data_IF_030530239310
#
_entry.id   IF_030530239310
#
_cell.length_a   1.000
_cell.length_b   1.000
_cell.length_c   1.000
_cell.angle_alpha   90.00
_cell.angle_beta   90.00
_cell.angle_gamma   90.00
#
_symmetry.space_group_name_H-M   'P 1'
#
loop_
_entity.id
_entity.type
_entity.pdbx_description
1 polymer ?
#
# COMPACT_ATOMS: atom_id res chain seq x y z
N UNK A 1 7.25 -21.99 33.07
CA UNK A 1 8.25 -20.83 33.11
C UNK A 1 7.68 -19.85 31.57
N UNK A 2 6.49 -19.11 31.62
CA UNK A 2 6.29 -18.44 31.15
C UNK A 2 6.90 -17.84 29.70
N UNK A 3 6.43 -18.45 28.46
CA UNK A 3 7.11 -17.96 27.50
C UNK A 3 6.57 -16.53 27.01
N UNK A 4 7.08 -15.66 27.82
CA UNK A 4 6.64 -14.11 27.79
C UNK A 4 7.34 -13.71 26.08
N UNK A 5 6.57 -13.13 25.28
CA UNK A 5 6.49 -12.30 24.35
C UNK A 5 7.39 -11.17 24.58
N UNK A 6 8.56 -11.20 23.97
CA UNK A 6 9.90 -10.33 24.44
C UNK A 6 9.40 -8.41 23.77
N UNK A 7 8.27 -8.67 22.52
CA UNK A 7 7.61 -7.66 22.44
C UNK A 7 6.71 -7.36 23.72
N UNK A 8 6.44 -7.65 24.12
CA UNK A 8 5.31 -7.30 25.60
C UNK A 8 6.17 -7.47 27.08
N UNK A 9 7.09 -7.54 26.37
CA UNK A 9 8.41 -7.16 27.52
C UNK A 9 8.46 -6.27 28.38
N UNK A 10 8.29 -5.87 29.41
CA UNK A 10 8.19 -4.15 31.04
C UNK A 10 10.01 -3.14 29.81
N UNK A 11 10.93 -4.29 29.47
CA UNK A 11 12.31 -3.99 28.86
C UNK A 11 11.77 -2.99 27.28
N UNK A 12 11.01 -3.11 26.83
CA UNK A 12 10.75 -2.89 25.40
C UNK A 12 11.42 -1.31 25.27
N UNK A 13 11.76 -1.37 23.65
CA UNK A 13 12.36 -0.45 23.38
C UNK A 13 11.52 1.57 22.99
N UNK A 14 9.83 0.89 23.30
CA UNK A 14 9.14 1.79 23.04
C UNK A 14 8.70 2.52 24.35
N UNK A 15 8.27 4.09 24.45
CA UNK A 15 8.45 4.61 25.53
C UNK A 15 7.06 4.42 25.86
N UNK A 16 7.33 3.11 27.22
CA UNK A 16 6.04 2.68 28.33
C UNK A 16 4.54 2.58 27.52
N UNK A 17 3.39 2.99 28.34
CA UNK A 17 2.31 2.92 27.65
C UNK A 17 1.45 4.30 26.91
N UNK A 18 1.23 4.48 25.71
CA UNK A 18 0.99 5.67 24.74
C UNK A 18 -0.23 6.17 25.20
N UNK A 19 -0.48 7.21 25.67
CA UNK A 19 -1.91 7.69 26.15
C UNK A 19 -2.57 8.64 24.70
N UNK A 20 -1.73 8.68 24.06
CA UNK A 20 -2.61 9.43 22.98
C UNK A 20 -1.51 9.28 21.61
N UNK A 21 -2.12 8.15 21.13
CA UNK A 21 -1.27 7.43 19.89
C UNK A 21 -1.16 8.27 18.92
N UNK A 22 -2.15 9.57 18.22
CA UNK A 22 -3.02 10.01 17.21
C UNK A 22 -1.65 11.28 17.34
N UNK A 23 -1.29 12.02 19.11
CA UNK A 23 -0.54 13.10 18.91
C UNK A 23 0.86 12.41 18.40
N UNK A 24 1.46 10.87 19.15
CA UNK A 24 2.10 10.62 19.01
C UNK A 24 3.00 10.59 17.72
N UNK A 25 1.73 9.97 16.28
CA UNK A 25 2.28 9.51 15.84
C UNK A 25 1.92 11.09 14.73
N UNK A 26 1.34 11.90 15.24
CA UNK A 26 1.33 12.98 14.18
C UNK A 26 2.87 14.08 14.77
N UNK A 27 3.41 14.09 16.20
CA UNK A 27 4.68 14.31 16.19
C UNK A 27 5.61 13.48 15.22
N UNK A 28 6.02 12.82 14.73
CA UNK A 28 6.99 12.24 13.72
C UNK A 28 6.47 12.56 12.03
N UNK A 29 5.22 12.31 12.23
CA UNK A 29 4.77 12.98 10.56
C UNK A 29 4.73 14.22 10.56
N UNK A 30 4.69 15.24 11.58
CA UNK A 30 5.69 16.56 10.83
C UNK A 30 6.85 16.54 10.85
N UNK A 31 8.00 15.63 11.63
CA UNK A 31 9.22 15.66 11.43
C UNK A 31 9.44 15.02 10.17
N UNK A 32 8.93 13.94 9.67
CA UNK A 32 9.42 13.58 8.01
C UNK A 32 8.13 13.19 7.47
N UNK A 33 7.73 14.49 7.13
CA UNK A 33 6.26 14.55 6.19
C UNK A 33 6.19 13.35 4.77
N UNK A 34 7.85 13.77 3.87
CA UNK A 34 7.64 12.89 2.72
C UNK A 34 7.36 11.71 2.76
N UNK A 35 7.88 10.93 3.73
CA UNK A 35 8.21 9.56 4.03
C UNK A 35 6.43 9.60 4.26
N UNK A 36 5.82 10.09 5.36
CA UNK A 36 4.14 9.56 5.49
C UNK A 36 3.52 9.49 4.44
N UNK A 37 4.01 11.06 3.55
CA UNK A 37 2.59 11.22 1.85
C UNK A 37 3.09 9.83 1.29
N UNK A 38 4.71 9.23 1.33
CA UNK A 38 4.43 7.92 0.51
C UNK A 38 3.81 7.20 0.76
N UNK A 39 3.72 6.54 2.17
CA UNK A 39 3.32 5.73 3.29
C UNK A 39 1.69 5.69 2.41
N UNK A 40 1.23 6.90 2.36
CA UNK A 40 -0.09 7.39 1.94
C UNK A 40 -0.83 6.80 0.95
N UNK A 41 -0.31 7.25 0.05
CA UNK A 41 -0.33 6.82 -1.61
C UNK A 41 -0.23 5.69 -1.97
N UNK A 42 1.20 5.20 -0.91
CA UNK A 42 1.74 3.41 -1.44
C UNK A 42 0.23 2.56 -1.09
N UNK A 43 -0.15 3.24 -0.03
CA UNK A 43 -0.99 2.06 1.03
C UNK A 43 -2.66 2.46 0.41
N UNK A 44 -3.26 3.08 -0.25
CA UNK A 44 -4.09 3.66 -1.27
C UNK A 44 -4.04 2.52 -2.43
N UNK A 45 -3.26 2.10 -2.88
CA UNK A 45 -2.59 1.56 -4.01
C UNK A 45 -2.26 -0.23 -3.75
N UNK A 46 -2.46 -0.76 -2.50
CA UNK A 46 -1.80 -1.70 -2.02
C UNK A 46 0.20 -1.87 -2.59
N UNK A 47 0.76 -0.65 -2.84
CA UNK A 47 2.06 -0.94 -3.64
C UNK A 47 3.34 -0.95 -1.69
N UNK A 48 4.32 -1.33 -1.95
CA UNK A 48 4.83 -1.37 -0.89
C UNK A 48 5.86 -0.13 -0.54
N UNK A 49 6.07 0.27 0.50
CA UNK A 49 6.84 2.07 0.81
C UNK A 49 8.26 1.58 1.08
N UNK A 50 8.77 0.19 0.52
CA UNK A 50 10.36 0.23 1.21
C UNK A 50 11.42 0.64 0.47
N UNK A 51 12.79 0.34 0.61
CA UNK A 51 13.24 0.69 -0.19
C UNK A 51 13.41 -0.19 -1.93
N UNK A 52 14.39 0.42 -2.76
CA UNK A 52 14.36 -0.43 -3.95
C UNK A 52 14.86 -1.97 -3.69
N UNK A 53 15.75 -1.82 -2.84
CA UNK A 53 16.75 -3.60 -3.22
C UNK A 53 15.42 -4.25 -1.82
N UNK A 54 14.80 -3.73 -1.03
CA UNK A 54 13.50 -4.80 -0.38
C UNK A 54 12.58 -4.82 -1.23
N UNK A 55 12.30 -3.86 -2.27
CA UNK A 55 10.89 -4.35 -3.22
C UNK A 55 11.35 -5.32 -3.88
N UNK A 56 12.98 -5.60 -4.68
CA UNK A 56 14.08 -6.16 -5.57
C UNK A 56 13.52 -7.48 -5.02
N UNK A 57 13.96 -7.84 -3.94
CA UNK A 57 13.97 -9.07 -2.73
C UNK A 57 12.41 -9.49 -2.64
N UNK A 58 11.41 -8.70 -2.30
CA UNK A 58 10.24 -9.05 -2.20
C UNK A 58 9.75 -9.70 -4.09
N UNK A 59 10.06 -8.95 -4.85
CA UNK A 59 9.51 -9.57 -6.30
C UNK A 59 9.93 -10.81 -6.51
N UNK A 60 10.97 -11.19 -6.64
CA UNK A 60 11.81 -12.45 -6.68
C UNK A 60 11.50 -13.50 -5.22
N UNK A 61 11.14 -13.48 -4.57
CA UNK A 61 10.42 -14.04 -3.61
C UNK A 61 8.92 -14.44 -3.59
N UNK A 62 8.23 -13.73 -4.10
CA UNK A 62 7.09 -13.74 -4.74
C UNK A 62 6.64 -13.87 -5.95
N UNK A 63 7.84 -14.26 -7.06
CA UNK A 63 7.43 -14.45 -8.55
C UNK A 63 7.02 -13.29 -9.20
N UNK A 64 6.44 -12.12 -8.98
CA UNK A 64 5.89 -11.82 -9.11
C UNK A 64 6.37 -9.52 -9.71
N UNK A 65 5.78 -9.12 -10.12
CA UNK A 65 6.44 -7.79 -10.55
C UNK A 65 5.11 -6.74 -9.10
N UNK A 66 6.02 -5.57 -8.52
CA UNK A 66 5.28 -5.15 -7.39
C UNK A 66 5.42 -3.52 -7.74
N UNK A 67 7.03 -3.66 -8.40
CA UNK A 67 6.90 -1.75 -9.11
C UNK A 67 6.20 -1.70 -9.90
N UNK A 68 5.78 -0.25 -9.96
CA UNK A 68 5.45 0.42 -11.36
C UNK A 68 5.41 -0.14 -12.51
N UNK A 69 4.72 -0.48 -13.25
CA UNK A 69 5.18 -0.94 -14.52
C UNK A 69 4.78 0.32 -15.74
N UNK A 70 4.85 0.24 -17.25
CA UNK A 70 4.75 1.40 -18.14
C UNK A 70 2.64 0.63 -18.13
N UNK A 71 2.19 1.82 -18.05
CA UNK A 71 0.79 1.38 -18.34
C UNK A 71 0.75 0.77 -19.83
N UNK A 72 -0.39 -0.07 -20.18
CA UNK A 72 -0.80 -0.68 -21.40
C UNK A 72 -1.16 0.29 -22.29
N UNK A 73 -1.24 -0.25 -23.48
CA UNK A 73 -1.77 0.87 -24.66
C UNK A 73 -2.70 1.04 -24.37
N UNK A 74 -3.53 1.90 -24.22
CA UNK A 74 -5.28 2.55 -24.66
C UNK A 74 -5.92 1.69 -25.38
N UNK A 75 -7.10 0.75 -25.11
CA UNK A 75 -7.74 -0.35 -26.16
C UNK A 75 -7.72 0.54 -26.77
N UNK A 76 -8.52 -0.08 -27.79
CA UNK A 76 -8.61 0.83 -29.03
C UNK A 76 -11.03 0.68 -29.33
N UNK A 77 -11.25 1.37 -28.59
CA UNK A 77 -12.68 1.30 -28.72
C UNK A 77 -13.04 1.26 -29.73
N UNK A 78 -13.92 -0.10 -30.03
CA UNK A 78 -14.53 -0.43 -30.95
C UNK A 78 -15.79 0.24 -30.69
N UNK A 79 -16.15 0.61 -31.58
CA UNK A 79 -17.64 1.15 -31.76
C UNK A 79 -18.82 -0.12 -31.24
N UNK A 80 -19.07 0.48 -30.14
CA UNK A 80 -20.35 -0.24 -29.56
C UNK A 80 -21.21 0.20 -30.63
N UNK A 81 -21.05 -1.30 -31.65
CA UNK A 81 -22.32 -1.27 -32.65
C UNK A 81 -23.53 -1.80 -31.57
N UNK A 82 -23.97 -1.09 -30.90
CA UNK A 82 -25.39 -1.61 -30.76
C UNK A 82 -26.14 -1.45 -32.07
N UNK A 83 -26.20 -3.04 -32.36
CA UNK A 83 -27.34 -3.68 -33.63
C UNK A 83 -28.57 -3.04 -33.29
N UNK A 84 -29.14 -2.15 -34.01
CA UNK A 84 -30.36 -1.33 -34.51
C UNK A 84 -31.84 -2.46 -33.84
N UNK A 85 -31.63 -3.25 -33.94
CA UNK A 85 -32.30 -4.57 -33.82
C UNK A 85 -32.83 -4.41 -32.78
N UNK A 86 -32.44 -4.05 -31.53
CA UNK A 86 -33.38 -4.02 -30.31
C UNK A 86 -34.28 -3.48 -29.95
N UNK A 87 -34.79 -2.81 -30.94
CA UNK A 87 -35.99 -2.01 -30.94
C UNK A 87 -37.03 -1.80 -31.84
N UNK A 88 -36.65 -2.91 -32.72
CA UNK A 88 -37.47 -3.07 -34.35
C UNK A 88 -38.74 -4.31 -33.41
N UNK A 89 -39.83 -4.45 -32.70
CA UNK A 89 -40.78 -5.56 -32.20
C UNK A 89 -42.03 -4.73 -31.89
N UNK A 90 -43.22 -4.67 -32.69
CA UNK A 90 -44.55 -4.22 -32.99
C UNK A 90 -44.39 -2.67 -33.35
#
# INVERSE_FOLDING_TARGET
>A
MADGDELLAPGRPFPGEVADWKAWLGSVAECEPERFNLLRRNTATGRPSGAPEFVRRLENELNRLLRPQRRGRKPRVAPCELTPDFFDTE
#
